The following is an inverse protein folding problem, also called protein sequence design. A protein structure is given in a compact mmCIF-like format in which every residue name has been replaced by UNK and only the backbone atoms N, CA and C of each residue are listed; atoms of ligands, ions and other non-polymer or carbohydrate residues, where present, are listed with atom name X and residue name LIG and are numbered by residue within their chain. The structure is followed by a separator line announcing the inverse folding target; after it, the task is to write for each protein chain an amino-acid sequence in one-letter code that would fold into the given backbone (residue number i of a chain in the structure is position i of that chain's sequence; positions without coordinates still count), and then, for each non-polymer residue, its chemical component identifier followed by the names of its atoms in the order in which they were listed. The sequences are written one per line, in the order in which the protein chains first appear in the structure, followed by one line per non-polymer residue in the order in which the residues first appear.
data_IF_368922114210
#
_entry.id   IF_368922114210
#
_cell.length_a   1.000
_cell.length_b   1.000
_cell.length_c   1.000
_cell.angle_alpha   90.00
_cell.angle_beta   90.00
_cell.angle_gamma   90.00
#
_symmetry.space_group_name_H-M   'P 1'
#
loop_
_entity.id
_entity.type
_entity.pdbx_description
1 polymer ?
#
# COMPACT_ATOMS: atom_id res chain seq x y z
N UNK A 1 -1.28 -11.90 1.84
CA UNK A 1 -1.17 -11.81 0.37
C UNK A 1 0.22 -12.14 -0.52
N UNK A 2 0.05 -13.12 -0.15
CA UNK A 2 1.89 -14.04 -1.28
C UNK A 2 1.10 -15.34 -1.93
N UNK A 3 -0.31 -15.78 -1.53
CA UNK A 3 -0.75 -16.94 -2.08
C UNK A 3 -1.57 -16.97 -2.98
N UNK A 4 -2.02 -16.02 -3.89
CA UNK A 4 -2.82 -15.33 -4.72
C UNK A 4 -2.55 -16.32 -5.78
N UNK A 5 -0.77 -16.15 -5.95
CA UNK A 5 -0.18 -16.40 -7.13
C UNK A 5 0.23 -17.98 -7.36
N UNK A 6 0.14 -19.01 -6.08
CA UNK A 6 0.34 -20.46 -6.13
C UNK A 6 -0.12 -21.37 -6.64
N UNK A 7 -1.87 -20.94 -7.30
CA UNK A 7 -2.42 -22.06 -8.22
C UNK A 7 -2.43 -21.87 -9.66
N UNK A 8 -1.69 -21.25 -10.01
CA UNK A 8 -0.97 -21.25 -11.39
C UNK A 8 0.40 -21.84 -11.60
N UNK A 9 0.33 -22.80 -12.01
CA UNK A 9 2.00 -23.57 -12.62
C UNK A 9 2.64 -22.35 -13.29
N UNK A 10 2.34 -21.49 -13.55
CA UNK A 10 3.07 -19.98 -14.06
C UNK A 10 3.64 -19.15 -13.18
N UNK A 11 4.60 -19.28 -12.66
CA UNK A 11 5.36 -18.37 -12.14
C UNK A 11 5.43 -17.26 -12.43
N UNK A 12 4.97 -16.11 -12.29
CA UNK A 12 5.28 -14.72 -12.63
C UNK A 12 7.15 -14.74 -12.37
N UNK A 13 7.74 -15.08 -11.63
CA UNK A 13 9.33 -15.38 -11.58
C UNK A 13 10.02 -15.13 -12.44
N UNK A 14 9.12 -16.16 -13.49
CA UNK A 14 9.99 -16.47 -14.94
C UNK A 14 9.92 -15.27 -15.57
N UNK A 15 8.37 -14.69 -15.74
CA UNK A 15 8.57 -13.26 -16.88
C UNK A 15 9.19 -12.43 -16.36
N UNK A 16 9.39 -12.10 -14.67
CA UNK A 16 9.65 -10.65 -14.53
C UNK A 16 11.02 -10.55 -13.68
N UNK A 17 11.88 -12.25 -13.52
CA UNK A 17 13.12 -12.34 -12.99
C UNK A 17 13.36 -11.65 -11.56
N UNK A 18 14.32 -12.00 -11.09
CA UNK A 18 14.72 -11.93 -9.70
C UNK A 18 15.14 -10.51 -9.49
N UNK A 19 13.99 -9.38 -9.59
CA UNK A 19 13.81 -7.99 -8.40
C UNK A 19 14.46 -7.89 -7.51
N UNK A 20 13.49 -9.26 -6.76
CA UNK A 20 13.85 -9.88 -5.63
C UNK A 20 15.00 -9.98 -4.68
N UNK A 21 16.22 -10.30 -5.21
CA UNK A 21 17.46 -10.83 -5.14
C UNK A 21 18.70 -10.20 -5.14
N UNK A 22 18.05 -8.66 -5.92
CA UNK A 22 18.95 -8.00 -6.13
C UNK A 22 18.11 -6.56 -5.11
N UNK A 23 18.74 -6.16 -3.63
CA UNK A 23 18.34 -5.09 -3.18
C UNK A 23 18.11 -3.72 -3.45
N UNK A 24 19.48 -3.00 -4.40
CA UNK A 24 19.60 -1.71 -5.36
C UNK A 24 18.54 -1.88 -6.64
N UNK A 25 18.23 -3.00 -6.90
CA UNK A 25 17.21 -2.55 -8.03
C UNK A 25 15.66 -2.90 -7.41
N UNK A 26 15.55 -2.90 -6.27
CA UNK A 26 14.30 -2.76 -5.36
C UNK A 26 14.32 -1.11 -5.22
N UNK A 27 15.09 -1.25 -4.75
CA UNK A 27 15.15 0.53 -3.97
C UNK A 27 15.16 1.43 -4.98
N UNK A 28 16.07 0.59 -6.22
CA UNK A 28 15.62 2.11 -7.50
C UNK A 28 14.24 2.47 -8.11
N UNK A 29 13.57 0.93 -8.07
CA UNK A 29 11.99 0.81 -8.79
C UNK A 29 11.48 1.40 -7.53
N UNK A 30 11.37 1.71 -5.89
CA UNK A 30 10.81 1.90 -5.01
C UNK A 30 10.60 3.66 -5.19
N UNK A 31 12.24 4.23 -5.62
CA UNK A 31 12.14 5.78 -6.05
C UNK A 31 11.71 6.03 -7.09
N UNK A 32 11.59 5.38 -7.95
CA UNK A 32 10.82 5.70 -9.81
C UNK A 32 9.62 5.39 -9.09
N UNK A 33 8.82 4.65 -8.58
CA UNK A 33 7.18 4.88 -8.08
C UNK A 33 7.14 5.57 -7.45
N UNK A 34 8.04 6.38 -6.52
CA UNK A 34 7.55 7.16 -5.20
C UNK A 34 7.35 8.45 -6.14
N UNK A 35 8.87 8.38 -6.79
CA UNK A 35 8.68 10.01 -7.85
C UNK A 35 7.88 10.22 -8.90
N UNK A 36 7.67 8.99 -9.54
CA UNK A 36 6.53 8.86 -10.59
C UNK A 36 5.25 9.60 -10.01
N UNK A 37 4.81 8.85 -8.73
CA UNK A 37 3.53 9.10 -8.04
C UNK A 37 3.08 10.20 -7.75
N UNK A 38 4.38 10.86 -6.99
CA UNK A 38 4.31 12.39 -6.67
C UNK A 38 4.23 13.18 -8.06
N UNK A 39 5.14 13.24 -8.82
CA UNK A 39 4.58 14.01 -10.46
C UNK A 39 3.63 13.98 -10.53
N UNK A 40 2.57 12.25 -10.51
CA UNK A 40 1.67 12.34 -11.45
C UNK A 40 0.87 13.17 -10.16
N UNK A 41 0.54 12.96 -9.14
CA UNK A 41 -0.57 13.66 -8.36
C UNK A 41 -0.02 15.11 -7.58
N UNK A 42 1.21 15.10 -7.12
CA UNK A 42 1.42 16.53 -6.72
C UNK A 42 1.45 17.43 -7.84
N UNK A 43 1.78 17.56 -8.83
CA UNK A 43 2.43 18.54 -10.06
C UNK A 43 1.97 18.16 -11.16
N UNK A 44 1.39 17.16 -11.82
CA UNK A 44 1.01 16.65 -13.66
C UNK A 44 -1.03 17.39 -13.03
N UNK A 45 -1.58 16.34 -12.20
CA UNK A 45 -3.03 16.69 -11.64
C UNK A 45 -3.38 18.16 -11.46
N UNK A 46 -3.12 18.52 -10.80
CA UNK A 46 -3.42 20.18 -10.40
C UNK A 46 -2.84 20.97 -11.46
N UNK A 47 -2.15 21.14 -12.51
CA UNK A 47 -1.71 21.58 -13.61
C UNK A 47 -2.99 21.05 -15.24
N UNK A 48 -3.18 19.80 -15.05
CA UNK A 48 -4.12 19.44 -15.89
C UNK A 48 -5.42 19.74 -15.29
N UNK A 49 -5.80 19.83 -14.12
CA UNK A 49 -7.27 20.58 -13.66
C UNK A 49 -7.61 21.94 -13.88
N UNK A 50 -6.22 22.55 -13.48
CA UNK A 50 -6.62 23.85 -14.39
C UNK A 50 -6.53 24.01 -15.46
N UNK A 51 -6.02 23.35 -16.37
CA UNK A 51 -5.89 23.84 -17.59
C UNK A 51 -7.59 23.69 -18.42
N UNK A 52 -7.66 22.22 -18.00
CA UNK A 52 -9.06 21.67 -18.26
C UNK A 52 -10.35 22.50 -17.43
N UNK A 53 -10.39 22.79 -16.63
CA UNK A 53 -11.29 23.07 -16.16
C UNK A 53 -10.86 25.08 -15.58
N UNK A 54 -10.42 25.45 -16.03
CA UNK A 54 -9.59 26.48 -15.56
C UNK A 54 -9.23 27.23 -14.30
N UNK A 55 -8.47 27.98 -13.94
CA UNK A 55 -7.99 28.68 -12.96
C UNK A 55 -9.35 28.55 -11.99
N UNK A 56 -9.12 27.68 -10.78
CA UNK A 56 -10.00 28.07 -9.17
C UNK A 56 -11.04 27.01 -9.40
N UNK A 57 -10.68 25.94 -10.53
CA UNK A 57 -11.62 25.09 -10.60
C UNK A 57 -11.99 24.01 -9.16
N UNK A 58 -11.23 24.01 -7.89
CA UNK A 58 -11.20 23.34 -6.70
C UNK A 58 -12.28 24.30 -6.08
N UNK A 59 -12.06 25.43 -6.16
CA UNK A 59 -13.11 26.52 -5.43
C UNK A 59 -14.72 26.37 -6.07
N UNK A 60 -14.58 26.27 -7.51
CA UNK A 60 -15.87 26.06 -8.04
C UNK A 60 -16.42 24.77 -7.35
N UNK A 61 -15.63 23.89 -7.62
CA UNK A 61 -16.03 22.09 -7.14
C UNK A 61 -16.36 22.32 -5.46
N UNK A 62 -15.84 22.91 -4.65
CA UNK A 62 -16.50 22.90 -2.99
C UNK A 62 -17.46 23.65 -3.47
N UNK A 63 -17.42 25.14 -3.82
CA UNK A 63 -18.65 25.44 -4.25
C UNK A 63 -20.54 24.57 -4.07
N UNK A 64 -20.09 23.97 -5.29
CA UNK A 64 -21.07 23.16 -5.70
C UNK A 64 -21.50 21.98 -4.89
N UNK A 65 -20.47 21.32 -4.22
CA UNK A 65 -20.18 20.18 -3.47
C UNK A 65 -20.74 20.51 -2.31
N UNK A 66 -21.15 21.79 -1.31
CA UNK A 66 -21.66 22.80 -0.24
C UNK A 66 -23.31 22.22 -1.14
N UNK A 67 -23.19 22.87 -2.17
CA UNK A 67 -25.32 22.80 -2.31
C UNK A 67 -25.59 21.19 -2.50
N UNK A 68 -24.68 20.06 -2.57
CA UNK A 68 -25.29 19.25 -2.41
C UNK A 68 -26.05 18.30 -1.38
N UNK A 69 -27.29 17.99 -1.40
CA UNK A 69 -27.65 16.85 -0.72
C UNK A 69 -27.13 16.45 0.34
N UNK A 70 -27.01 16.13 1.84
CA UNK A 70 -26.75 15.63 2.77
C UNK A 70 -26.19 14.31 2.10
N UNK A 71 -26.63 13.24 2.13
CA UNK A 71 -26.68 12.15 1.57
C UNK A 71 -25.60 11.72 0.38
N UNK A 72 -25.97 12.21 -0.49
CA UNK A 72 -24.91 12.59 -1.58
C UNK A 72 -23.57 12.98 -1.12
N UNK A 73 -23.43 13.84 -0.40
CA UNK A 73 -22.18 14.22 0.20
C UNK A 73 -21.07 13.23 1.19
N UNK A 74 -22.12 12.81 1.66
CA UNK A 74 -21.84 11.40 2.57
C UNK A 74 -21.22 10.44 1.98
N UNK A 75 -22.10 9.95 0.82
CA UNK A 75 -21.74 8.71 -0.08
C UNK A 75 -20.82 9.20 -0.84
N UNK A 76 -20.32 10.32 -1.24
CA UNK A 76 -19.36 10.80 -1.71
C UNK A 76 -18.11 10.45 -1.31
N UNK A 77 -18.10 10.83 0.22
CA UNK A 77 -17.19 10.85 0.74
C UNK A 77 -16.81 9.82 1.30
N UNK A 78 -17.50 8.63 1.21
CA UNK A 78 -17.55 7.51 1.99
C UNK A 78 -16.88 6.67 0.57
N UNK A 79 -17.44 6.42 -0.60
CA UNK A 79 -16.76 6.42 -1.69
C UNK A 79 -15.50 6.26 -1.82
N UNK A 80 -15.00 7.78 -1.80
CA UNK A 80 -13.62 8.04 -2.35
C UNK A 80 -12.48 7.88 -1.61
N UNK A 81 -13.14 7.58 -0.04
CA UNK A 81 -12.17 7.35 0.84
C UNK A 81 -12.23 6.10 1.00
N UNK A 82 -13.39 5.14 0.74
CA UNK A 82 -12.91 4.10 0.46
C UNK A 82 -12.02 3.51 -0.35
N UNK A 83 -12.32 3.99 -1.55
CA UNK A 83 -11.24 3.54 -2.61
C UNK A 83 -10.09 4.07 -2.75
N UNK A 84 -9.85 5.24 -2.14
CA UNK A 84 -8.44 5.77 -1.29
C UNK A 84 -7.60 4.96 -0.76
N UNK A 85 -8.43 4.59 0.39
CA UNK A 85 -8.41 3.76 1.77
C UNK A 85 -7.70 2.94 1.12
N UNK A 86 -8.38 1.83 0.38
CA UNK A 86 -7.97 0.42 -0.36
C UNK A 86 -6.59 0.62 -1.22
N UNK A 87 -6.80 1.47 -2.31
CA UNK A 87 -5.19 1.93 -3.09
C UNK A 87 -4.17 2.20 -2.03
N UNK A 88 -3.90 2.97 -1.38
CA UNK A 88 -2.88 3.01 -0.14
C UNK A 88 -2.93 1.89 0.47
N UNK A 89 -3.58 1.13 1.56
CA UNK A 89 -3.43 -0.20 1.86
C UNK A 89 -2.58 -1.24 0.99
N UNK A 90 -3.10 -1.00 -0.62
CA UNK A 90 -2.11 -2.44 -1.33
C UNK A 90 -0.96 -1.86 -1.40
N UNK A 91 -0.55 -0.30 -1.92
CA UNK A 91 0.34 0.62 -2.50
C UNK A 91 1.62 0.18 -1.25
N UNK A 92 1.02 1.12 -0.11
CA UNK A 92 1.97 1.50 1.31
C UNK A 92 2.38 -0.14 1.94
N UNK A 93 1.27 -0.61 2.11
CA UNK A 93 1.32 -2.11 3.15
C UNK A 93 1.36 -3.31 2.49
N UNK A 94 0.70 -3.30 1.55
CA UNK A 94 0.89 -4.41 0.66
C UNK A 94 2.01 -4.50 0.02
N UNK A 95 2.46 -3.29 -0.77
CA UNK A 95 3.83 -3.22 -1.63
C UNK A 95 4.70 -2.96 -0.90
N UNK A 96 5.34 -1.21 -0.94
CA UNK A 96 6.03 -1.15 0.18
C UNK A 96 6.65 -1.37 1.08
N UNK A 97 5.78 -1.48 2.60
CA UNK A 97 6.27 -2.54 3.36
C UNK A 97 6.97 -3.50 3.33
N UNK A 98 6.28 -4.39 2.63
CA UNK A 98 6.66 -6.03 2.14
C UNK A 98 8.29 -5.67 1.94
N UNK A 99 8.74 -4.89 1.06
CA UNK A 99 9.70 -4.68 0.62
C UNK A 99 10.46 -4.13 0.88
N UNK A 100 10.50 -3.29 2.28
CA UNK A 100 11.35 -2.75 3.03
C UNK A 100 11.19 -3.60 3.91
N UNK A 101 10.82 -4.46 4.11
CA UNK A 101 11.21 -5.90 5.14
C UNK A 101 11.73 -6.98 4.17
N UNK A 102 12.14 -6.86 3.36
CA UNK A 102 12.72 -7.80 2.33
C UNK A 102 14.26 -7.12 2.36
N UNK A 103 14.34 -5.47 2.02
CA UNK A 103 15.33 -4.92 1.59
C UNK A 103 15.84 -5.05 3.17
N UNK A 104 15.58 -4.30 4.34
CA UNK A 104 16.09 -4.84 5.52
C UNK A 104 16.66 -6.29 6.50
N UNK A 105 15.88 -7.30 5.64
CA UNK A 105 16.51 -8.85 6.16
C UNK A 105 15.96 -8.85 7.06
N UNK A 106 14.21 -8.68 6.89
CA UNK A 106 13.48 -9.02 8.33
C UNK A 106 13.12 -7.57 9.60
N UNK A 107 14.09 -6.82 9.59
CA UNK A 107 13.75 -5.98 10.41
C UNK A 107 12.24 -4.90 10.28
N UNK A 108 11.40 -5.73 10.88
CA UNK A 108 9.86 -5.18 10.96
C UNK A 108 9.90 -3.63 10.87
N UNK A 109 10.15 -3.65 12.47
CA UNK A 109 9.81 -2.18 13.05
C UNK A 109 10.57 -0.54 12.28
N UNK A 110 11.51 -1.56 11.32
CA UNK A 110 11.98 -0.36 10.29
C UNK A 110 11.71 -0.34 9.53
N UNK A 111 11.49 -1.14 8.65
CA UNK A 111 10.15 -1.21 7.40
C UNK A 111 9.30 -0.32 7.51
N UNK A 112 8.35 -0.58 8.99
CA UNK A 112 7.16 0.11 9.15
C UNK A 112 7.50 1.89 9.20
N UNK A 113 8.46 1.97 9.74
CA UNK A 113 9.17 3.30 10.21
C UNK A 113 9.46 4.16 8.66
N UNK A 114 10.16 3.26 8.41
CA UNK A 114 10.67 4.12 6.36
C UNK A 114 9.33 4.20 5.71
N UNK A 115 8.14 3.12 5.58
CA UNK A 115 7.17 3.37 5.18
C UNK A 115 6.19 4.29 5.69
N UNK A 116 5.33 4.61 6.96
CA UNK A 116 5.26 5.37 7.27
C UNK A 116 6.12 6.90 7.04
N UNK A 117 6.99 7.00 7.40
CA UNK A 117 7.72 8.50 7.19
C UNK A 117 7.47 8.75 5.21
N UNK A 118 7.89 8.22 4.50
CA UNK A 118 7.44 8.14 3.36
C UNK A 118 5.79 8.28 2.91
N UNK A 119 4.67 7.74 3.57
CA UNK A 119 3.41 7.82 3.56
C UNK A 119 3.03 9.43 4.11
N UNK A 120 3.38 9.74 4.70
CA UNK A 120 4.05 10.87 5.38
C UNK A 120 4.30 12.10 4.47
N UNK A 121 5.12 12.03 4.13
CA UNK A 121 5.50 12.75 3.00
C UNK A 121 5.19 13.17 1.30
N UNK A 122 4.61 12.14 1.19
CA UNK A 122 3.77 11.95 -0.39
C UNK A 122 2.75 12.63 -0.05
N UNK A 123 1.85 13.14 1.21
CA UNK A 123 0.98 13.97 1.18
C UNK A 123 1.08 15.19 1.40
N UNK A 124 2.46 16.07 1.21
CA UNK A 124 3.63 16.94 1.03
C UNK A 124 3.73 17.25 2.79
N UNK A 125 4.56 19.07 2.95
CA UNK A 125 5.09 19.16 3.95
C UNK A 125 4.13 20.03 5.08
N UNK A 126 3.27 19.66 5.83
CA UNK A 126 2.65 20.24 6.59
C UNK A 126 1.90 19.84 7.54
N UNK A 127 1.35 20.21 8.70
CA UNK A 127 0.36 19.50 10.14
C UNK A 127 -0.08 18.13 9.99
N UNK A 128 -0.59 18.25 8.52
CA UNK A 128 -1.02 16.87 8.38
C UNK A 128 -0.23 15.95 7.40
N UNK A 129 0.84 15.98 7.38
CA UNK A 129 2.33 15.08 7.43
C UNK A 129 2.57 14.01 8.47
N UNK A 130 2.24 15.38 10.05
CA UNK A 130 2.55 14.28 10.92
C UNK A 130 1.47 13.71 11.40
N UNK A 131 0.14 13.50 11.01
CA UNK A 131 -1.02 12.70 11.52
C UNK A 131 -0.58 11.57 10.10
N UNK A 132 -0.69 11.59 8.91
CA UNK A 132 -0.38 10.83 7.75
C UNK A 132 0.57 9.43 8.85
N UNK A 133 1.43 10.40 9.15
CA UNK A 133 3.11 9.36 9.42
C UNK A 133 2.22 8.18 10.81
N UNK A 134 1.68 9.28 11.59
CA UNK A 134 0.95 8.29 12.68
C UNK A 134 0.00 7.15 12.15
N UNK A 135 -0.64 7.87 11.37
CA UNK A 135 -2.01 7.22 10.55
C UNK A 135 -1.06 5.27 9.62
N UNK A 136 -0.31 5.81 9.36
CA UNK A 136 1.34 5.11 9.15
C UNK A 136 1.85 3.93 9.21
N UNK A 137 1.88 4.76 10.73
CA UNK A 137 2.54 3.44 11.67
C UNK A 137 1.90 2.77 12.38
N UNK A 138 0.82 3.19 12.84
CA UNK A 138 -0.98 2.63 12.97
C UNK A 138 -0.78 1.26 12.56
N UNK A 139 -1.35 1.45 10.98
CA UNK A 139 -1.68 0.63 10.38
C UNK A 139 -0.88 -0.52 9.27
N UNK A 140 0.56 0.48 9.42
CA UNK A 140 1.72 -0.63 9.59
C UNK A 140 1.88 -1.82 10.36
N UNK A 141 1.81 -1.24 11.40
CA UNK A 141 1.30 -2.32 12.57
C UNK A 141 0.61 -3.13 12.68
N UNK A 142 -0.74 -2.98 12.75
CA UNK A 142 -2.03 -3.48 12.42
C UNK A 142 -1.97 -5.07 11.56
N UNK A 143 -1.22 -4.46 10.00
CA UNK A 143 -0.64 -5.37 8.80
C UNK A 143 0.39 -6.14 9.32
N UNK A 144 1.22 -5.50 9.73
CA UNK A 144 2.49 -6.67 10.11
C UNK A 144 2.39 -7.88 11.27
N UNK A 145 1.50 -7.19 12.13
CA UNK A 145 0.35 -7.99 12.66
C UNK A 145 -0.56 -9.44 12.58
N UNK A 146 -1.42 -9.23 11.49
CA UNK A 146 -2.27 -9.84 10.54
C UNK A 146 -1.25 -10.82 9.72
N UNK A 147 -0.31 -10.01 8.91
CA UNK A 147 0.30 -10.82 8.51
C UNK A 147 1.50 -12.25 8.89
N UNK A 148 1.63 -11.99 10.38
CA UNK A 148 2.26 -12.89 11.36
C UNK A 148 1.26 -13.81 11.64
N UNK A 149 -0.30 -13.47 11.83
CA UNK A 149 -1.31 -14.20 12.16
C UNK A 149 -1.69 -15.59 11.14
N UNK A 150 -1.67 -14.99 9.88
CA UNK A 150 -1.94 -15.63 8.68
C UNK A 150 -1.42 -16.68 8.44
N UNK A 151 0.36 -16.26 8.69
CA UNK A 151 1.81 -17.12 8.35
C UNK A 151 1.69 -18.39 9.50
N UNK A 152 1.55 -17.94 11.02
CA UNK A 152 1.14 -18.50 11.76
C UNK A 152 0.25 -19.97 11.77
N UNK A 153 -0.84 -19.80 11.44
CA UNK A 153 -2.13 -20.83 11.16
C UNK A 153 -1.85 -21.47 10.06
N UNK A 154 -0.75 -20.92 8.71
CA UNK A 154 -0.94 -21.91 8.09
C UNK A 154 0.10 -22.73 7.91
N UNK A 155 0.95 -22.15 8.63
CA UNK A 155 2.21 -23.33 9.26
C UNK A 155 2.04 -24.47 10.87
N UNK A 156 0.97 -24.05 11.11
CA UNK A 156 0.29 -25.15 12.09
C UNK A 156 -0.77 -26.00 11.25
N UNK A 157 -1.05 -25.46 10.06
CA UNK A 157 -1.99 -26.63 9.34
C UNK A 157 -1.18 -27.15 8.22
N UNK A 158 0.16 -26.87 7.81
CA UNK A 158 1.16 -27.49 7.38
C UNK A 158 1.64 -28.67 8.11
N UNK A 159 1.81 -28.30 8.73
CA UNK A 159 2.19 -29.25 10.39
C UNK A 159 1.24 -30.57 10.52
N UNK A 160 -0.26 -30.12 10.90
CA UNK A 160 -0.86 -30.96 10.81
C UNK A 160 -1.42 -31.92 9.84
N UNK A 161 -1.02 -31.43 7.97
CA UNK A 161 -0.54 -32.28 7.21
C UNK A 161 0.22 -32.81 7.29
N UNK A 162 1.52 -32.98 7.47
CA UNK A 162 2.81 -33.88 7.36
C UNK A 162 2.18 -34.80 8.15
N UNK A 163 2.31 -34.73 10.01
CA UNK A 163 1.80 -35.39 10.79
C UNK A 163 0.63 -36.51 10.54
N UNK A 164 -0.33 -35.44 9.73
CA UNK A 164 -1.39 -36.99 9.50
C UNK A 164 -1.05 -37.66 8.04
N UNK A 165 0.35 -37.09 7.36
CA UNK A 165 0.32 -38.31 6.48
C UNK A 165 1.75 -39.19 7.11
N UNK A 166 2.11 -38.53 8.20
CA UNK A 166 3.40 -39.92 8.58
C UNK A 166 2.95 -40.92 9.73
N UNK A 167 1.48 -40.57 10.30
CA UNK A 167 0.38 -41.56 10.64
C UNK A 167 -0.36 -42.35 9.31
N UNK A 168 -0.07 -42.49 8.61
CA UNK A 168 -0.49 -43.28 7.11
C UNK A 168 0.34 -43.98 6.42
N UNK A 169 1.78 -43.95 7.00
CA UNK A 169 2.80 -44.72 6.69
C UNK A 169 3.39 -45.70 7.98
N UNK A 170 2.58 -45.86 8.61
CA UNK A 170 3.00 -46.54 9.78
C UNK A 170 1.64 -47.59 10.59
#
# INVERSE_FOLDING_TARGET
MFTFFKTERESIRSIIGSVRDRPWLTALLIAMLLSFSVLLFQIIEPHVMDLVYGSGAWEQTLNEFRKLPLVMVIYGLAVTSLTAGICEEIVWRGYLQTRFECLLRGRIWTAIFLQALLFGFWHGVSLFTLFSILIGLTCGYVYAKQARMVNKVFYRMKLKLETEKGRLYF
#
